data_IF_532380942781
#
_entry.id   IF_532380942781
#
_cell.length_a   1.000
_cell.length_b   1.000
_cell.length_c   1.000
_cell.angle_alpha   90.00
_cell.angle_beta   90.00
_cell.angle_gamma   90.00
#
_symmetry.space_group_name_H-M   'P 1'
#
loop_
_entity.id
_entity.type
_entity.pdbx_description
1 polymer ?
#
# COMPACT_ATOMS: atom_id res chain seq x y z
N UNK A 1 39.58 85.71 2.52
CA UNK A 1 40.02 85.21 4.10
C UNK A 1 38.56 85.18 5.14
N UNK A 2 38.19 83.87 4.60
CA UNK A 2 38.27 82.35 4.83
C UNK A 2 39.12 82.10 6.15
N UNK A 3 37.93 82.10 7.43
CA UNK A 3 38.34 80.65 8.51
C UNK A 3 36.79 80.46 8.84
N UNK A 4 36.40 79.27 8.29
CA UNK A 4 35.46 79.07 8.97
C UNK A 4 34.84 77.20 8.64
N UNK A 5 36.72 76.56 9.03
CA UNK A 5 36.69 75.44 8.76
C UNK A 5 37.40 74.99 9.98
N UNK A 6 37.22 73.91 10.49
CA UNK A 6 37.70 73.20 12.13
C UNK A 6 36.70 72.81 13.05
N UNK A 7 35.79 72.25 12.75
CA UNK A 7 35.10 72.01 13.98
C UNK A 7 34.44 70.97 13.70
N UNK A 8 34.13 70.97 12.54
CA UNK A 8 33.26 69.27 12.52
C UNK A 8 33.63 68.12 12.04
N UNK A 9 35.28 68.06 12.15
CA UNK A 9 35.85 66.72 11.56
C UNK A 9 36.17 65.51 12.33
N UNK A 10 36.02 66.22 14.05
CA UNK A 10 36.13 65.33 14.81
C UNK A 10 34.80 64.41 15.12
N UNK A 11 33.83 64.40 14.72
CA UNK A 11 32.78 63.47 14.54
C UNK A 11 32.09 62.34 13.66
N UNK A 12 32.94 62.91 12.64
CA UNK A 12 33.19 61.89 11.71
C UNK A 12 33.80 61.03 11.13
N UNK A 13 35.30 60.94 11.85
CA UNK A 13 36.10 60.02 11.67
C UNK A 13 36.10 58.58 12.99
N UNK A 14 34.83 59.12 13.74
CA UNK A 14 35.08 57.84 14.92
C UNK A 14 33.02 56.83 13.83
N UNK A 15 32.60 57.04 12.91
CA UNK A 15 31.55 56.36 12.36
C UNK A 15 32.03 56.32 10.73
N UNK A 16 33.60 56.27 10.11
CA UNK A 16 34.13 55.18 9.38
C UNK A 16 35.15 54.60 9.52
N UNK A 17 35.37 54.41 11.13
CA UNK A 17 36.42 53.54 11.25
C UNK A 17 35.36 51.88 12.12
N UNK A 18 33.61 52.36 12.47
CA UNK A 18 33.33 50.78 12.72
C UNK A 18 32.74 50.70 11.34
N UNK A 19 32.52 50.48 10.32
CA UNK A 19 32.18 50.11 9.17
C UNK A 19 32.92 49.68 8.17
N UNK A 20 34.49 49.71 8.47
CA UNK A 20 35.58 49.45 7.41
C UNK A 20 36.18 48.41 7.92
N UNK A 21 35.90 47.46 8.57
CA UNK A 21 36.94 46.07 9.01
C UNK A 21 35.93 45.38 9.63
N UNK A 22 35.39 44.61 8.35
CA UNK A 22 34.45 43.24 8.59
C UNK A 22 33.87 43.02 7.52
N UNK A 23 34.88 43.13 6.09
CA UNK A 23 34.91 42.67 4.90
C UNK A 23 36.47 42.16 4.55
N UNK A 24 36.68 40.81 5.23
CA UNK A 24 36.93 39.87 3.71
C UNK A 24 37.64 38.72 4.54
N UNK A 25 37.20 37.43 4.15
CA UNK A 25 37.45 36.83 4.58
C UNK A 25 37.46 35.98 5.69
N UNK A 26 35.73 35.83 6.39
CA UNK A 26 35.56 33.97 6.69
C UNK A 26 34.40 33.72 6.10
N UNK A 27 35.03 32.47 5.24
CA UNK A 27 34.02 31.77 4.31
C UNK A 27 32.69 31.60 4.94
N UNK A 28 31.56 31.71 4.49
CA UNK A 28 30.27 31.34 4.22
C UNK A 28 29.81 29.80 4.55
N UNK A 29 30.57 29.34 6.08
CA UNK A 29 30.08 28.14 6.74
C UNK A 29 29.09 28.49 7.12
N UNK A 30 28.21 29.11 6.56
CA UNK A 30 26.62 28.80 6.69
C UNK A 30 26.47 27.49 7.55
N UNK A 31 26.73 26.83 8.21
CA UNK A 31 26.12 25.68 8.96
C UNK A 31 24.83 26.45 9.16
N UNK A 32 24.22 26.15 7.87
CA UNK A 32 22.31 25.57 8.40
C UNK A 32 22.73 24.51 9.26
N UNK A 33 22.07 25.04 10.75
CA UNK A 33 21.81 24.37 11.58
C UNK A 33 20.41 23.85 11.20
N UNK A 34 20.74 22.99 10.06
CA UNK A 34 19.18 22.04 10.18
C UNK A 34 18.68 21.42 11.95
N UNK A 35 17.82 22.55 12.12
CA UNK A 35 16.73 22.17 13.40
C UNK A 35 16.22 20.95 12.38
N UNK A 36 16.76 19.33 13.04
CA UNK A 36 16.15 18.19 12.65
C UNK A 36 14.98 17.89 13.77
N UNK A 37 14.13 19.41 13.16
CA UNK A 37 12.54 19.41 12.77
C UNK A 37 12.44 17.83 13.13
N UNK A 38 12.41 16.59 14.50
CA UNK A 38 11.80 15.31 14.37
C UNK A 38 10.29 15.90 14.09
N UNK A 39 9.42 15.35 13.23
CA UNK A 39 7.94 15.62 12.81
C UNK A 39 7.61 14.87 14.28
N UNK A 40 6.31 15.99 14.39
CA UNK A 40 5.58 15.34 15.85
C UNK A 40 4.84 13.99 15.37
N UNK A 41 4.68 13.21 16.16
CA UNK A 41 4.03 11.53 16.16
C UNK A 41 2.89 11.72 15.35
N UNK A 42 2.74 11.41 14.69
CA UNK A 42 1.27 11.32 13.75
C UNK A 42 0.68 10.01 14.19
N UNK A 43 -0.09 9.80 15.48
CA UNK A 43 -1.55 8.76 15.78
C UNK A 43 -1.14 7.26 15.75
N UNK A 44 -1.29 7.06 16.50
CA UNK A 44 -0.41 5.10 16.77
C UNK A 44 -1.76 4.05 15.80
N UNK A 45 -1.65 3.19 15.36
CA UNK A 45 -2.30 1.87 14.95
C UNK A 45 -2.49 0.80 15.79
N UNK A 46 -3.66 0.33 16.46
CA UNK A 46 -3.13 -1.08 16.85
C UNK A 46 -4.19 -2.26 16.20
N UNK A 47 -3.60 -3.28 15.93
CA UNK A 47 -4.49 -4.53 15.47
C UNK A 47 -4.37 -5.46 15.70
N UNK A 48 -5.94 -6.20 16.79
CA UNK A 48 -5.89 -7.60 16.74
C UNK A 48 -5.68 -8.18 15.90
N UNK A 49 -4.23 -8.79 16.12
CA UNK A 49 -4.02 -9.93 14.87
C UNK A 49 -3.52 -11.37 15.53
N UNK A 50 -4.63 -11.73 16.49
CA UNK A 50 -5.22 -12.95 16.91
C UNK A 50 -5.86 -13.06 18.37
N UNK A 51 -6.54 -14.10 19.32
CA UNK A 51 -6.37 -14.17 20.87
C UNK A 51 -5.10 -13.84 21.64
N UNK A 52 -5.79 -12.65 22.41
CA UNK A 52 -4.21 -11.72 23.34
C UNK A 52 -3.07 -11.29 22.38
N UNK A 53 -3.06 -11.46 21.07
CA UNK A 53 -1.74 -10.43 20.73
C UNK A 53 -2.05 -9.02 20.16
N UNK A 54 -1.85 -8.05 20.68
CA UNK A 54 -2.23 -6.92 19.89
C UNK A 54 -0.84 -6.40 19.47
N UNK A 55 -0.44 -6.03 18.09
CA UNK A 55 0.53 -5.67 17.28
C UNK A 55 0.42 -3.90 17.33
N UNK A 56 0.90 -3.27 18.03
CA UNK A 56 1.01 -1.81 17.95
C UNK A 56 2.11 -1.62 16.03
N UNK A 57 1.34 -1.07 15.55
CA UNK A 57 1.98 -0.57 14.32
C UNK A 57 2.90 0.48 13.95
N UNK A 58 3.84 0.80 14.17
CA UNK A 58 4.43 1.92 13.60
C UNK A 58 5.10 2.10 11.99
N UNK A 59 4.22 2.28 11.64
CA UNK A 59 4.31 2.65 9.98
C UNK A 59 5.01 3.97 9.79
N UNK A 60 6.04 3.83 8.56
CA UNK A 60 6.51 4.94 7.90
C UNK A 60 5.49 5.91 7.40
N UNK A 61 5.19 7.04 8.98
CA UNK A 61 3.76 8.15 8.56
C UNK A 61 4.71 9.17 7.26
N UNK A 62 6.54 9.14 7.71
CA UNK A 62 6.78 9.66 6.34
C UNK A 62 7.89 8.74 5.56
N UNK A 63 7.53 9.77 4.39
CA UNK A 63 8.43 9.06 3.60
C UNK A 63 9.79 9.79 2.67
N UNK A 64 10.58 9.20 1.96
CA UNK A 64 11.24 10.08 1.45
C UNK A 64 11.00 10.84 -0.26
N UNK A 65 10.81 11.84 -0.78
CA UNK A 65 10.56 11.78 -1.67
C UNK A 65 11.74 11.79 -2.50
N UNK A 66 11.41 12.10 -3.79
CA UNK A 66 12.74 12.27 -5.03
C UNK A 66 13.82 13.37 -4.31
N UNK A 67 13.73 14.47 -3.78
CA UNK A 67 14.06 15.31 -3.28
C UNK A 67 14.90 14.77 -2.10
N UNK A 68 14.77 13.32 -1.86
CA UNK A 68 14.76 12.68 -0.55
C UNK A 68 14.62 13.77 0.70
N UNK A 69 13.62 14.54 0.67
CA UNK A 69 12.74 15.24 1.71
C UNK A 69 12.37 14.18 2.42
N UNK A 70 11.70 14.79 3.64
CA UNK A 70 11.44 13.89 4.71
C UNK A 70 9.80 14.51 4.37
N UNK A 71 8.84 13.58 3.87
CA UNK A 71 7.44 14.33 3.90
C UNK A 71 6.39 13.53 4.89
N UNK A 72 5.54 13.86 4.99
CA UNK A 72 3.86 12.91 5.31
C UNK A 72 3.60 11.83 4.42
N UNK A 73 3.39 10.51 4.78
CA UNK A 73 2.21 9.75 4.01
C UNK A 73 0.95 10.40 3.86
N UNK A 74 0.60 11.07 2.92
CA UNK A 74 -0.93 10.78 2.90
C UNK A 74 -1.67 10.10 1.85
N UNK A 75 -2.48 8.62 2.73
CA UNK A 75 -2.92 7.75 2.18
C UNK A 75 -4.45 7.84 1.25
N UNK A 76 -4.82 8.66 1.35
CA UNK A 76 -6.10 9.11 0.74
C UNK A 76 -5.89 8.81 -0.77
N UNK A 77 -7.12 8.25 -1.33
CA UNK A 77 -7.25 8.27 -2.75
C UNK A 77 -7.72 9.31 -3.42
N UNK A 78 -6.86 9.86 -4.36
CA UNK A 78 -7.20 11.17 -5.71
C UNK A 78 -7.51 10.70 -6.70
N UNK A 79 -8.05 11.45 -7.51
CA UNK A 79 -8.19 11.18 -8.82
C UNK A 79 -6.88 11.32 -9.33
N UNK A 80 -6.59 10.43 -10.37
CA UNK A 80 -5.85 10.64 -11.08
C UNK A 80 -5.12 11.17 -12.39
N UNK A 81 -4.03 11.72 -12.11
CA UNK A 81 -3.50 12.37 -13.69
C UNK A 81 -3.05 11.27 -14.45
N UNK A 82 -2.48 10.07 -14.33
CA UNK A 82 -2.72 9.50 -15.57
C UNK A 82 -3.91 8.55 -16.10
N UNK A 83 -3.85 9.27 -17.21
CA UNK A 83 -5.17 8.76 -18.43
C UNK A 83 -5.74 7.09 -18.25
N UNK A 84 -4.40 6.66 -17.72
CA UNK A 84 -5.18 4.75 -18.01
C UNK A 84 -5.32 4.19 -16.75
N UNK A 85 -6.07 5.31 -15.46
CA UNK A 85 -6.25 5.00 -14.01
C UNK A 85 -7.32 6.04 -13.61
N UNK A 86 -8.29 5.85 -12.71
CA UNK A 86 -9.08 6.90 -12.35
C UNK A 86 -9.20 7.50 -10.95
N UNK A 87 -8.29 6.27 -10.35
CA UNK A 87 -7.69 7.01 -8.92
C UNK A 87 -6.12 6.25 -8.72
N UNK A 88 -5.17 7.35 -7.89
CA UNK A 88 -4.22 6.69 -7.38
C UNK A 88 -3.75 7.68 -5.87
N UNK A 89 -2.93 6.87 -5.29
CA UNK A 89 -1.97 7.39 -4.29
C UNK A 89 -0.96 7.33 -5.05
N UNK A 90 -0.14 8.86 -5.00
CA UNK A 90 1.20 8.73 -5.09
C UNK A 90 1.82 9.21 -4.10
N UNK A 91 1.84 8.93 -2.62
CA UNK A 91 2.44 9.60 -1.41
C UNK A 91 3.20 8.61 -0.67
N UNK A 92 4.08 8.09 -0.16
CA UNK A 92 4.83 7.13 0.23
C UNK A 92 5.57 6.29 -0.39
N UNK A 93 6.38 5.00 -0.01
CA UNK A 93 7.22 4.36 -0.75
C UNK A 93 6.47 3.72 -2.04
N UNK A 94 5.41 3.33 -1.94
CA UNK A 94 4.23 3.04 -2.73
C UNK A 94 3.53 3.92 -3.47
N UNK A 95 3.51 3.95 -4.96
CA UNK A 95 2.61 4.61 -6.24
C UNK A 95 1.28 3.33 -5.91
N UNK A 96 -0.20 3.92 -5.75
CA UNK A 96 -1.01 2.43 -5.95
C UNK A 96 -1.95 3.61 -7.05
N UNK A 97 -2.38 2.58 -8.03
CA UNK A 97 -3.93 2.98 -8.99
C UNK A 97 -4.42 2.07 -9.00
N UNK A 98 -5.69 2.73 -9.37
CA UNK A 98 -6.95 1.69 -8.96
C UNK A 98 -7.66 2.40 -10.29
N UNK A 99 -8.05 1.44 -11.00
CA UNK A 99 -9.43 1.73 -12.10
C UNK A 99 -10.91 1.15 -11.50
N UNK A 100 -11.50 2.19 -12.33
CA UNK A 100 -13.18 1.56 -12.31
C UNK A 100 -13.84 0.23 -12.25
N UNK A 101 -13.00 -0.27 -13.14
CA UNK A 101 -13.06 -1.48 -13.78
C UNK A 101 -12.39 -2.48 -13.37
N UNK A 102 -12.32 -2.38 -12.12
CA UNK A 102 -11.14 -3.33 -10.73
C UNK A 102 -9.96 -3.77 -11.17
N UNK A 103 -9.07 -3.12 -12.00
CA UNK A 103 -7.92 -3.18 -12.12
C UNK A 103 -7.06 -2.28 -10.74
N UNK A 104 -6.03 -2.62 -10.63
CA UNK A 104 -5.35 -1.84 -9.39
C UNK A 104 -3.59 -2.24 -9.93
N UNK A 105 -3.13 -1.26 -9.11
CA UNK A 105 -2.00 -1.46 -9.56
C UNK A 105 -1.04 -0.48 -8.70
N UNK A 106 -0.07 -1.54 -8.35
CA UNK A 106 1.03 -1.03 -7.34
C UNK A 106 2.23 -0.68 -7.77
N UNK A 107 3.12 0.34 -7.67
CA UNK A 107 4.41 0.53 -8.59
C UNK A 107 5.22 0.96 -7.22
N UNK A 108 6.61 0.53 -7.03
CA UNK A 108 7.84 0.41 -6.41
C UNK A 108 9.31 0.72 -7.08
N UNK A 109 10.24 1.55 -6.84
CA UNK A 109 11.25 1.13 -7.20
C UNK A 109 11.53 0.39 -8.36
N UNK A 110 10.71 0.65 -9.46
CA UNK A 110 10.70 -0.02 -11.13
C UNK A 110 10.02 -1.40 -11.16
N UNK A 111 9.53 -1.70 -10.40
CA UNK A 111 8.54 -2.92 -9.71
C UNK A 111 7.17 -2.66 -10.31
N UNK A 112 6.61 -2.92 -11.22
CA UNK A 112 5.02 -2.74 -10.99
C UNK A 112 4.35 -4.20 -10.98
N UNK A 113 3.15 -4.24 -10.63
CA UNK A 113 2.03 -5.24 -10.41
C UNK A 113 0.58 -4.64 -11.08
N UNK A 114 -0.05 -5.76 -11.42
CA UNK A 114 -1.08 -4.76 -12.01
C UNK A 114 -2.28 -5.88 -11.80
N UNK A 115 -3.59 -6.09 -10.77
CA UNK A 115 -4.22 -7.03 -10.77
C UNK A 115 -5.63 -6.65 -11.13
N UNK A 116 -6.15 -8.13 -10.94
CA UNK A 116 -7.76 -7.51 -11.33
C UNK A 116 -8.22 -8.77 -10.87
N UNK A 117 -9.28 -9.02 -9.54
CA UNK A 117 -10.21 -9.88 -9.31
C UNK A 117 -10.67 -10.68 -10.33
N UNK A 118 -10.52 -11.77 -10.07
CA UNK A 118 -10.80 -12.54 -11.35
C UNK A 118 -11.52 -13.85 -11.10
N UNK A 119 -11.80 -14.15 -9.52
CA UNK A 119 -13.17 -14.96 -9.06
C UNK A 119 -12.30 -15.78 -7.48
N UNK A 120 -13.08 -16.42 -7.65
CA UNK A 120 -13.46 -17.64 -6.45
C UNK A 120 -13.19 -19.07 -6.73
N UNK A 121 -12.60 -19.99 -6.10
CA UNK A 121 -12.58 -21.59 -6.67
C UNK A 121 -12.31 -22.11 -5.15
N UNK A 122 -12.14 -23.56 -5.37
CA UNK A 122 -11.75 -24.42 -4.19
C UNK A 122 -10.31 -25.16 -4.19
N UNK A 123 -9.71 -25.60 -3.57
CA UNK A 123 -8.00 -26.01 -3.24
C UNK A 123 -7.19 -24.64 -3.85
N UNK A 124 -5.91 -25.21 -4.54
CA UNK A 124 -4.49 -24.50 -4.37
C UNK A 124 -3.73 -24.95 -5.46
N UNK A 125 -3.27 -24.39 -6.16
CA UNK A 125 -2.29 -24.39 -7.40
C UNK A 125 -3.07 -25.24 -8.05
N UNK A 126 -2.22 -26.54 -9.37
CA UNK A 126 -3.33 -27.40 -10.07
C UNK A 126 -4.24 -28.44 -9.55
N UNK A 127 -4.45 -28.22 -8.43
CA UNK A 127 -5.67 -28.86 -7.95
C UNK A 127 -6.81 -27.77 -7.87
N UNK A 128 -6.23 -26.72 -8.07
CA UNK A 128 -7.73 -24.89 -8.12
C UNK A 128 -8.48 -25.78 -9.00
N UNK A 129 -9.82 -25.24 -8.68
CA UNK A 129 -11.08 -25.61 -9.26
C UNK A 129 -11.92 -24.35 -8.96
N UNK A 130 -12.12 -23.65 -10.32
CA UNK A 130 -12.91 -22.50 -10.10
C UNK A 130 -14.40 -22.65 -9.76
N UNK A 131 -15.13 -22.00 -9.06
CA UNK A 131 -16.43 -21.45 -8.89
C UNK A 131 -17.26 -20.96 -10.20
N UNK A 132 -18.33 -21.50 -10.72
CA UNK A 132 -18.70 -20.61 -11.94
C UNK A 132 -20.15 -19.87 -10.76
N UNK A 133 -19.12 -17.96 -11.10
CA UNK A 133 -19.75 -16.89 -10.19
C UNK A 133 -20.13 -16.38 -11.55
N UNK A 134 -19.93 -16.76 -12.62
CA UNK A 134 -20.56 -15.94 -14.10
C UNK A 134 -19.14 -14.53 -13.95
N UNK A 135 -19.66 -13.32 -14.66
CA UNK A 135 -18.38 -12.63 -14.86
C UNK A 135 -18.79 -11.50 -14.00
N UNK A 136 -17.52 -11.04 -13.66
CA UNK A 136 -17.30 -10.25 -12.40
C UNK A 136 -17.86 -9.00 -12.80
N UNK A 137 -19.09 -7.96 -12.16
CA UNK A 137 -19.36 -6.44 -11.90
C UNK A 137 -18.36 -5.70 -11.30
N UNK A 138 -17.82 -4.36 -12.15
CA UNK A 138 -17.16 -3.86 -11.44
C UNK A 138 -18.01 -2.43 -11.25
N UNK A 139 -19.45 -2.63 -11.98
CA UNK A 139 -20.19 -1.07 -11.72
C UNK A 139 -20.96 -0.25 -11.05
N UNK A 140 -20.54 -1.01 -9.68
CA UNK A 140 -20.66 -0.70 -8.17
C UNK A 140 -19.81 -0.42 -7.02
N UNK A 141 -18.95 0.98 -7.16
CA UNK A 141 -17.62 1.33 -6.60
C UNK A 141 -17.86 2.47 -5.67
N UNK A 142 -17.14 2.86 -4.47
CA UNK A 142 -16.85 3.80 -3.83
C UNK A 142 -15.55 4.29 -3.16
N UNK A 143 -15.59 5.07 -3.18
CA UNK A 143 -14.05 5.48 -2.71
C UNK A 143 -14.24 6.27 -1.60
N UNK A 144 -13.57 5.65 -0.64
CA UNK A 144 -14.06 7.12 0.72
C UNK A 144 -12.34 6.97 1.39
N UNK A 145 -11.64 8.35 1.51
CA UNK A 145 -10.20 8.01 2.22
C UNK A 145 -9.22 6.89 1.17
N UNK A 146 -8.91 6.37 2.11
CA UNK A 146 -7.70 5.16 2.17
C UNK A 146 -8.41 3.91 1.14
N UNK A 147 -9.44 3.82 0.94
CA UNK A 147 -10.17 2.96 0.22
C UNK A 147 -10.70 2.89 -0.61
N UNK A 148 -11.04 1.67 -2.08
CA UNK A 148 -11.76 2.00 -2.87
C UNK A 148 -12.69 0.31 -2.36
N UNK A 149 -13.50 0.33 -2.59
CA UNK A 149 -14.96 -0.68 -2.55
C UNK A 149 -15.55 -0.93 -3.57
N UNK A 150 -15.69 -2.08 -4.02
CA UNK A 150 -17.13 -2.66 -5.28
C UNK A 150 -17.44 -3.17 -4.16
N UNK A 151 -18.64 -3.32 -4.51
CA UNK A 151 -20.12 -4.04 -4.05
C UNK A 151 -20.58 -5.05 -5.06
N UNK A 152 -20.53 -6.42 -4.53
CA UNK A 152 -21.08 -6.86 -5.71
C UNK A 152 -20.44 -7.52 -6.61
N UNK A 153 -19.11 -7.48 -6.57
CA UNK A 153 -18.31 -7.68 -7.90
C UNK A 153 -18.58 -9.60 -8.27
N UNK A 154 -19.04 -10.17 -7.23
CA UNK A 154 -20.11 -11.54 -7.56
C UNK A 154 -21.32 -11.37 -6.55
N UNK A 155 -22.55 -11.81 -6.89
CA UNK A 155 -23.73 -11.84 -5.79
C UNK A 155 -22.75 -12.43 -4.49
N UNK A 156 -22.96 -11.36 -3.53
CA UNK A 156 -22.88 -11.95 -2.13
C UNK A 156 -21.04 -11.95 -2.13
N UNK A 157 -20.26 -11.32 -2.93
CA UNK A 157 -18.92 -11.38 -3.23
C UNK A 157 -18.59 -9.80 -3.15
N UNK A 158 -17.82 -8.81 -1.78
CA UNK A 158 -17.29 -7.40 -2.53
C UNK A 158 -16.24 -7.53 -2.65
N UNK A 159 -14.96 -6.72 -3.35
CA UNK A 159 -13.51 -6.69 -3.07
C UNK A 159 -13.44 -5.00 -2.80
N UNK A 160 -12.40 -4.75 -1.85
CA UNK A 160 -12.00 -3.46 -1.12
C UNK A 160 -10.04 -3.53 -1.89
N UNK A 161 -9.76 -2.70 -1.97
CA UNK A 161 -8.38 -1.93 -1.97
C UNK A 161 -8.08 -1.22 -1.40
N UNK A 162 -7.61 -1.13 -0.38
CA UNK A 162 -7.02 -0.29 0.57
C UNK A 162 -5.35 -0.15 0.72
N UNK A 163 -4.93 1.31 0.61
CA UNK A 163 -3.55 2.01 0.71
C UNK A 163 -3.42 2.42 2.35
N UNK A 164 -2.79 1.28 3.28
CA UNK A 164 -3.15 1.76 4.27
C UNK A 164 -1.47 1.07 4.82
N UNK A 165 -0.84 1.71 5.80
CA UNK A 165 0.60 1.70 5.97
C UNK A 165 1.80 1.67 5.01
N UNK A 166 1.23 2.37 3.58
CA UNK A 166 2.42 2.51 2.97
C UNK A 166 2.51 0.84 2.44
N UNK A 167 1.31 0.75 2.08
CA UNK A 167 1.52 -0.95 1.51
C UNK A 167 -0.21 -0.91 0.89
N UNK A 168 -0.02 -2.00 -0.23
CA UNK A 168 -1.28 -1.95 -1.25
C UNK A 168 -1.92 -3.27 0.16
N UNK A 169 -3.15 -3.22 0.25
CA UNK A 169 -3.96 -4.48 1.62
C UNK A 169 -5.59 -4.67 0.37
N UNK A 170 -5.61 -5.64 -0.08
CA UNK A 170 -6.25 -6.30 -0.70
C UNK A 170 -7.54 -7.46 -0.20
N UNK A 171 -8.63 -7.10 0.03
CA UNK A 171 -9.73 -7.89 1.70
C UNK A 171 -11.01 -8.23 0.00
N UNK A 172 -10.91 -9.56 -0.20
CA UNK A 172 -12.05 -10.00 -0.27
C UNK A 172 -13.12 -10.77 0.62
N UNK A 173 -14.33 -9.72 0.15
CA UNK A 173 -15.45 -9.76 1.76
C UNK A 173 -16.31 -10.62 1.13
N UNK A 174 -16.86 -11.66 1.77
CA UNK A 174 -18.06 -12.55 1.44
C UNK A 174 -19.51 -12.68 2.57
N UNK A 175 -20.57 -12.00 1.87
CA UNK A 175 -21.91 -12.07 3.04
C UNK A 175 -21.77 -13.66 3.17
N UNK A 176 -23.11 -12.93 4.13
CA UNK A 176 -23.58 -14.35 5.15
C UNK A 176 -23.95 -15.04 3.39
N UNK A 177 -24.78 -15.00 3.13
CA UNK A 177 -25.54 -15.66 1.92
C UNK A 177 -24.18 -16.68 1.13
N UNK A 178 -23.66 -15.71 0.67
CA UNK A 178 -22.60 -16.61 -0.02
C UNK A 178 -21.51 -17.70 0.74
N UNK A 179 -21.32 -18.13 1.78
CA UNK A 179 -21.49 -18.90 3.13
C UNK A 179 -22.32 -19.27 3.21
N UNK A 180 -23.60 -19.63 3.17
CA UNK A 180 -24.66 -20.31 3.39
C UNK A 180 -24.63 -21.47 2.59
N UNK A 181 -24.65 -20.86 1.27
CA UNK A 181 -24.38 -21.58 -0.05
C UNK A 181 -23.09 -22.51 -0.29
N UNK A 182 -21.97 -21.83 0.05
CA UNK A 182 -21.19 -22.79 0.47
C UNK A 182 -20.71 -23.80 1.34
N UNK A 183 -21.24 -23.87 2.78
CA UNK A 183 -22.19 -24.29 3.65
C UNK A 183 -22.61 -25.61 2.92
N UNK A 184 -23.90 -25.49 2.21
CA UNK A 184 -24.49 -26.34 1.32
C UNK A 184 -23.67 -27.21 0.55
N UNK A 185 -22.96 -26.71 -0.03
CA UNK A 185 -21.75 -27.72 -0.60
C UNK A 185 -21.16 -28.57 0.16
N UNK A 186 -20.40 -27.99 1.13
CA UNK A 186 -19.88 -28.37 2.02
C UNK A 186 -20.49 -30.05 2.94
N UNK A 187 -21.76 -29.79 2.89
CA UNK A 187 -22.84 -30.57 3.95
C UNK A 187 -23.18 -31.33 2.60
N UNK A 188 -23.22 -31.25 1.49
CA UNK A 188 -23.15 -32.36 0.51
C UNK A 188 -22.54 -33.44 0.23
N UNK A 189 -20.72 -33.29 1.05
CA UNK A 189 -19.96 -34.05 0.31
C UNK A 189 -18.93 -33.43 -0.86
N UNK A 190 -19.64 -32.68 -1.41
CA UNK A 190 -18.72 -31.81 -2.91
C UNK A 190 -17.91 -31.27 -2.72
N UNK A 191 -17.53 -30.36 -1.70
CA UNK A 191 -16.85 -29.94 -1.23
C UNK A 191 -15.73 -30.55 -0.40
N UNK A 192 -14.87 -30.70 0.10
CA UNK A 192 -13.80 -31.09 1.32
C UNK A 192 -13.75 -30.03 2.60
N UNK A 193 -13.96 -30.00 3.57
CA UNK A 193 -13.99 -29.12 5.01
C UNK A 193 -12.40 -29.04 4.94
N UNK A 194 -11.73 -29.73 4.61
CA UNK A 194 -9.73 -29.46 4.38
C UNK A 194 -9.44 -28.87 3.68
N UNK A 195 -10.34 -28.24 2.38
CA UNK A 195 -9.75 -27.37 0.94
C UNK A 195 -10.03 -26.25 1.87
N UNK A 196 -8.74 -24.96 0.71
CA UNK A 196 -9.33 -23.96 1.22
C UNK A 196 -10.30 -23.13 -0.08
N UNK A 197 -10.50 -22.30 0.67
CA UNK A 197 -11.37 -21.20 -0.04
C UNK A 197 -10.32 -20.09 -0.96
N UNK A 198 -10.18 -20.44 -2.39
CA UNK A 198 -9.31 -19.34 -2.56
C UNK A 198 -9.40 -18.41 -3.52
N UNK A 199 -9.19 -17.14 -3.49
CA UNK A 199 -9.38 -15.78 -4.46
C UNK A 199 -8.38 -16.21 -5.35
N UNK A 200 -9.04 -15.80 -6.79
CA UNK A 200 -7.98 -15.76 -7.66
C UNK A 200 -7.71 -14.50 -8.30
N UNK A 201 -6.80 -13.94 -8.62
CA UNK A 201 -6.12 -12.57 -9.43
C UNK A 201 -5.82 -12.97 -10.51
N UNK A 202 -6.12 -12.31 -11.91
CA UNK A 202 -5.71 -11.94 -13.06
C UNK A 202 -4.40 -10.94 -12.66
N UNK A 203 -3.33 -11.08 -13.02
CA UNK A 203 -2.36 -10.53 -13.21
C UNK A 203 -1.81 -9.70 -14.98
N UNK A 204 -2.25 -8.67 -15.15
CA UNK A 204 -2.29 -8.03 -16.48
C UNK A 204 -1.04 -7.53 -16.77
N UNK A 205 -0.21 -7.27 -15.95
CA UNK A 205 1.15 -7.33 -16.09
C UNK A 205 1.79 -7.24 -14.74
N UNK A 206 3.11 -7.76 -15.13
CA UNK A 206 4.24 -7.92 -13.85
C UNK A 206 5.49 -7.20 -14.36
N UNK A 207 6.25 -6.19 -13.54
CA UNK A 207 7.37 -5.75 -14.37
C UNK A 207 8.22 -5.62 -13.03
N UNK A 208 9.62 -7.28 -12.91
CA UNK A 208 10.19 -7.14 -11.74
C UNK A 208 11.74 -6.69 -12.41
N UNK A 209 11.90 -5.67 -11.52
CA UNK A 209 13.47 -5.73 -11.21
C UNK A 209 14.55 -5.82 -10.20
N UNK A 210 14.21 -6.07 -9.17
CA UNK A 210 13.83 -6.95 -7.78
C UNK A 210 13.74 -8.74 -7.87
N UNK A 211 14.92 -8.91 -7.01
CA UNK A 211 14.50 -10.98 -7.18
C UNK A 211 13.35 -11.15 -5.85
N UNK A 212 12.67 -12.07 -6.34
CA UNK A 212 11.44 -12.42 -5.89
C UNK A 212 11.24 -14.00 -4.47
N UNK A 213 11.11 -13.86 -3.86
CA UNK A 213 11.75 -14.97 -2.53
C UNK A 213 10.93 -15.67 -1.71
N UNK A 214 10.58 -16.55 -1.37
CA UNK A 214 9.66 -17.43 -0.79
C UNK A 214 10.60 -18.39 0.37
N UNK A 215 10.22 -18.10 1.52
CA UNK A 215 10.60 -18.73 2.77
C UNK A 215 12.37 -18.94 2.34
N UNK A 216 13.25 -16.89 1.68
CA UNK A 216 14.36 -17.56 1.68
C UNK A 216 14.99 -17.98 0.56
N UNK A 217 14.36 -18.70 -0.52
CA UNK A 217 14.70 -19.07 -1.76
C UNK A 217 13.97 -18.24 -2.68
N UNK A 218 14.64 -18.12 -4.01
CA UNK A 218 14.33 -17.28 -5.15
C UNK A 218 13.21 -18.41 -5.62
N UNK A 219 12.40 -17.63 -6.26
CA UNK A 219 11.37 -18.22 -6.89
C UNK A 219 11.22 -17.12 -8.29
N UNK A 220 10.61 -17.83 -9.34
CA UNK A 220 10.46 -17.27 -10.59
C UNK A 220 9.11 -16.90 -10.59
N UNK A 221 8.66 -15.84 -10.63
CA UNK A 221 7.59 -15.22 -10.49
C UNK A 221 6.46 -15.21 -11.81
N UNK A 222 7.00 -15.84 -13.15
CA UNK A 222 6.54 -16.11 -14.12
C UNK A 222 6.19 -17.55 -14.07
N UNK A 223 6.67 -18.29 -13.45
CA UNK A 223 5.64 -19.74 -13.38
C UNK A 223 4.76 -20.03 -13.45
N UNK A 224 3.50 -20.72 -14.36
CA UNK A 224 2.16 -20.32 -14.30
C UNK A 224 0.60 -20.70 -13.32
N UNK A 225 1.77 -20.48 -12.14
CA UNK A 225 0.85 -20.43 -11.51
C UNK A 225 1.30 -20.24 -9.96
N UNK A 226 1.12 -19.01 -8.96
CA UNK A 226 1.99 -18.89 -7.90
C UNK A 226 1.08 -18.90 -6.52
N UNK A 227 0.84 -19.75 -5.76
CA UNK A 227 0.23 -19.76 -4.35
C UNK A 227 0.67 -19.24 -3.43
N UNK A 228 -0.27 -18.26 -2.80
CA UNK A 228 0.13 -17.33 -1.39
C UNK A 228 -0.73 -17.92 -0.56
N UNK A 229 -0.15 -18.62 0.33
CA UNK A 229 -0.45 -19.50 1.73
C UNK A 229 0.36 -18.15 3.06
N UNK A 230 1.63 -17.58 2.41
CA UNK A 230 2.37 -16.75 2.96
C UNK A 230 3.22 -15.81 1.84
N UNK A 231 3.64 -15.02 3.05
CA UNK A 231 4.00 -13.57 2.01
C UNK A 231 5.28 -13.78 1.33
N UNK A 232 5.34 -13.07 0.10
CA UNK A 232 6.47 -13.22 -0.47
C UNK A 232 7.10 -12.13 -0.83
N UNK A 233 8.72 -12.21 -0.60
CA UNK A 233 9.57 -11.11 -0.10
C UNK A 233 10.19 -10.73 -1.63
N UNK A 234 10.62 -9.81 -1.93
CA UNK A 234 11.16 -8.94 -2.48
C UNK A 234 12.53 -8.12 -2.60
N UNK A 235 13.54 -8.57 -3.03
CA UNK A 235 14.79 -7.70 -2.31
C UNK A 235 15.54 -7.68 -3.97
N UNK A 236 15.86 -6.28 -3.28
CA UNK A 236 17.10 -5.03 -4.18
C UNK A 236 17.94 -4.89 -3.63
N UNK A 237 19.57 -5.43 -4.24
CA UNK A 237 20.87 -5.17 -3.12
C UNK A 237 20.93 -5.38 -1.98
N UNK A 238 20.22 -6.35 -1.89
CA UNK A 238 20.18 -7.47 -0.64
C UNK A 238 19.17 -6.58 0.53
N UNK A 239 18.31 -5.75 0.00
CA UNK A 239 17.38 -5.38 1.02
C UNK A 239 16.11 -5.48 0.99
N UNK A 240 15.03 -5.76 1.28
CA UNK A 240 13.42 -6.30 0.87
C UNK A 240 13.15 -4.62 0.92
N UNK A 241 12.55 -4.76 -0.08
CA UNK A 241 11.49 -3.32 -1.02
C UNK A 241 10.39 -3.81 -1.24
N UNK A 242 9.68 -4.90 -0.97
CA UNK A 242 8.15 -5.43 -0.93
C UNK A 242 8.07 -6.82 -0.16
N UNK A 243 6.93 -6.33 0.66
CA UNK A 243 6.10 -8.09 1.02
C UNK A 243 4.91 -7.83 0.41
N UNK A 244 4.27 -9.23 -0.70
CA UNK A 244 3.25 -9.27 -0.99
C UNK A 244 3.02 -10.43 0.31
N UNK A 245 1.27 -9.68 0.72
CA UNK A 245 1.04 -10.89 1.48
C UNK A 245 -0.03 -11.81 0.88
N UNK A 246 -0.71 -12.60 1.44
CA UNK A 246 -1.94 -13.15 1.16
C UNK A 246 -3.28 -12.54 1.48
N UNK A 247 -3.85 -11.66 0.15
CA UNK A 247 -5.14 -11.57 1.21
C UNK A 247 -5.89 -12.11 1.64
N UNK A 248 -6.51 -11.25 2.60
CA UNK A 248 -7.59 -11.28 3.92
C UNK A 248 -8.63 -11.58 3.36
N UNK A 249 -9.42 -12.55 4.03
CA UNK A 249 -10.72 -13.18 3.45
C UNK A 249 -11.82 -12.90 5.03
N UNK A 250 -12.57 -12.02 4.81
CA UNK A 250 -13.49 -12.02 6.25
C UNK A 250 -14.70 -12.41 6.13
N UNK A 251 -15.35 -12.62 7.17
CA UNK A 251 -17.34 -12.71 7.16
C UNK A 251 -17.54 -11.52 7.49
N UNK A 252 -19.04 -10.86 7.38
CA UNK A 252 -19.61 -9.83 7.29
C UNK A 252 -20.57 -10.28 8.25
N UNK A 253 -21.08 -9.47 9.53
CA UNK A 253 -22.32 -9.67 9.64
C UNK A 253 -23.40 -8.83 9.01
N UNK A 254 -24.88 -9.21 9.57
CA UNK A 254 -25.73 -8.49 8.99
C UNK A 254 -25.85 -7.00 8.63
N UNK A 255 -24.86 -5.97 9.56
CA UNK A 255 -24.57 -4.65 9.42
C UNK A 255 -23.70 -4.31 9.06
N UNK A 256 -22.83 -5.40 8.08
CA UNK A 256 -21.59 -5.09 7.29
C UNK A 256 -20.36 -5.26 8.39
N UNK A 257 -20.24 -5.62 9.68
CA UNK A 257 -18.99 -5.51 10.40
C UNK A 257 -18.34 -6.66 10.59
N UNK A 258 -17.23 -7.31 10.48
CA UNK A 258 -16.39 -8.17 10.92
C UNK A 258 -16.56 -9.44 12.15
N UNK A 259 -17.41 -10.18 11.79
CA UNK A 259 -17.09 -11.05 12.72
C UNK A 259 -16.48 -11.94 13.04
N UNK A 260 -16.20 -12.58 14.36
CA UNK A 260 -15.20 -13.60 14.56
C UNK A 260 -15.90 -15.12 14.91
N UNK A 261 -17.00 -15.06 14.37
CA UNK A 261 -17.67 -16.70 14.22
C UNK A 261 -17.21 -17.90 13.54
N UNK A 262 -16.68 -18.59 14.26
CA UNK A 262 -15.57 -19.80 14.04
C UNK A 262 -16.84 -20.72 13.75
N UNK A 263 -18.16 -20.56 13.19
CA UNK A 263 -18.75 -21.39 12.92
C UNK A 263 -18.11 -22.59 11.87
N UNK A 264 -17.75 -21.53 10.88
CA UNK A 264 -17.42 -22.22 9.23
C UNK A 264 -15.61 -21.88 8.95
N UNK A 265 -14.69 -22.98 9.49
CA UNK A 265 -13.42 -23.00 9.34
C UNK A 265 -13.07 -23.24 7.82
N UNK A 266 -13.49 -21.94 7.10
CA UNK A 266 -12.67 -21.71 6.04
C UNK A 266 -11.19 -21.41 6.17
N UNK A 267 -10.44 -22.06 5.23
CA UNK A 267 -8.96 -22.11 5.10
C UNK A 267 -9.08 -21.08 3.60
N UNK A 268 -8.37 -20.14 4.16
CA UNK A 268 -8.17 -19.52 2.60
C UNK A 268 -6.50 -19.04 2.20
N UNK A 269 -6.48 -18.83 0.83
CA UNK A 269 -5.40 -19.00 0.27
C UNK A 269 -5.35 -18.07 -0.90
N UNK A 270 -4.57 -17.67 -1.65
CA UNK A 270 -4.54 -16.80 -3.05
C UNK A 270 -3.87 -17.46 -4.14
N UNK A 271 -4.19 -17.52 -4.91
CA UNK A 271 -3.53 -17.76 -6.41
C UNK A 271 -3.31 -17.24 -7.59
N UNK A 272 -2.32 -17.12 -8.11
CA UNK A 272 -1.95 -15.97 -8.75
C UNK A 272 -1.58 -16.85 -10.20
N UNK A 273 -2.14 -15.98 -11.33
CA UNK A 273 -1.78 -16.37 -12.77
C UNK A 273 -1.58 -15.38 -13.64
N UNK A 274 -0.59 -14.82 -14.33
CA UNK A 274 -0.21 -14.20 -15.34
C UNK A 274 -1.16 -14.69 -16.65
N UNK A 275 -1.88 -13.79 -17.27
CA UNK A 275 -2.97 -14.08 -18.26
C UNK A 275 -1.69 -14.11 -19.84
N UNK A 276 -2.28 -15.01 -20.21
CA UNK A 276 -1.68 -15.61 -21.66
C UNK A 276 -1.47 -14.25 -22.62
#
# INVERSE_FOLDING_TARGET
MNHSYQFNERKALRRLLALGMFVTFLVNSATAQIIESYPQPASEYAEKTGPGTMTFLSYPKYYRDEGNVLRLTDTTFQVSDDPNWDYQVTTGIWHLFVSRDGRFQARHEGDVFSYRFAGLGYGRGSAFRAVDLGKPDFSRFEVNGDRIRWRDVFADVDLEVRYIHDILKVDVILRNEFLQDVRDVLQKGEWNADEYLTARFDIDAVLLTSELRRNGEAIDPYADTLDLNQSLVFKKDGKTVHRLRPVETYLLDASGERTEDDTIRLRTANSWQLRE
#
